data_IF_878176640200
#
_entry.id   IF_878176640200
#
_cell.length_a   1.000
_cell.length_b   1.000
_cell.length_c   1.000
_cell.angle_alpha   90.00
_cell.angle_beta   90.00
_cell.angle_gamma   90.00
#
_symmetry.space_group_name_H-M   'P 1'
#
loop_
_entity.id
_entity.type
_entity.pdbx_description
1 polymer ?
#
# COMPACT_ATOMS: atom_id res chain seq x y z
N UNK A 1 11.43 -7.27 16.22
CA UNK A 1 11.78 -6.47 15.12
C UNK A 1 10.78 -6.81 13.83
N UNK A 2 9.88 -6.01 13.64
CA UNK A 2 8.94 -6.64 11.82
C UNK A 2 9.76 -5.53 10.60
N UNK A 3 9.48 -6.31 9.96
CA UNK A 3 9.95 -5.13 8.43
C UNK A 3 8.70 -4.77 7.43
N UNK A 4 8.19 -3.89 7.91
CA UNK A 4 6.77 -3.55 6.93
C UNK A 4 7.28 -3.14 5.95
N UNK A 5 6.29 -3.70 5.02
CA UNK A 5 6.41 -3.45 3.18
C UNK A 5 4.88 -2.81 3.25
N UNK A 6 6.00 -1.34 2.70
CA UNK A 6 4.45 -0.41 2.40
C UNK A 6 4.29 0.03 0.53
N UNK A 7 3.25 -0.79 -0.31
CA UNK A 7 3.46 -0.23 -1.75
C UNK A 7 2.24 1.04 -1.72
N UNK A 8 2.30 1.86 -2.03
CA UNK A 8 1.42 2.66 -1.93
C UNK A 8 1.33 3.76 -3.00
N UNK A 9 0.36 4.43 -3.51
CA UNK A 9 0.31 5.35 -4.91
C UNK A 9 1.28 6.44 -4.47
N UNK A 10 1.92 6.82 -5.38
CA UNK A 10 3.16 7.63 -5.82
C UNK A 10 2.22 9.82 -5.49
N UNK A 11 0.87 9.29 -5.44
CA UNK A 11 0.19 10.43 -5.15
C UNK A 11 -0.28 11.03 -3.56
N UNK A 12 0.15 9.75 -2.95
CA UNK A 12 0.07 9.68 -0.99
C UNK A 12 1.35 9.48 -0.63
N UNK A 13 2.56 9.29 -1.77
CA UNK A 13 3.80 9.31 -1.54
C UNK A 13 4.56 10.14 -0.19
N UNK A 14 4.13 11.03 -0.89
CA UNK A 14 4.98 12.46 0.14
C UNK A 14 4.25 12.57 1.33
N UNK A 15 3.30 12.48 1.44
CA UNK A 15 2.16 12.49 2.84
C UNK A 15 2.89 11.41 3.61
N UNK A 16 2.61 10.04 3.40
CA UNK A 16 2.79 8.88 3.78
C UNK A 16 4.72 9.44 4.44
N UNK A 17 5.36 9.79 3.78
CA UNK A 17 6.39 10.03 3.91
C UNK A 17 7.24 10.85 4.88
N UNK A 18 6.51 12.15 4.91
CA UNK A 18 6.21 13.15 6.29
C UNK A 18 5.45 12.45 6.95
N UNK A 19 4.85 12.30 7.18
CA UNK A 19 4.19 11.85 8.87
C UNK A 19 4.90 10.78 9.47
N UNK A 20 5.06 10.06 8.51
CA UNK A 20 6.22 8.74 9.39
C UNK A 20 7.63 9.55 9.74
N UNK A 21 8.06 10.03 8.62
CA UNK A 21 9.50 10.93 9.16
C UNK A 21 8.97 11.74 10.95
N UNK A 22 8.35 12.58 10.96
CA UNK A 22 7.44 12.97 11.96
C UNK A 22 7.43 12.63 13.10
N UNK A 23 7.13 11.32 13.12
CA UNK A 23 6.74 10.51 13.95
C UNK A 23 7.92 9.52 14.47
N UNK A 24 9.08 9.47 13.44
CA UNK A 24 10.10 8.91 14.10
C UNK A 24 10.40 7.90 13.46
N UNK A 25 9.86 7.70 12.34
CA UNK A 25 10.00 6.25 11.70
C UNK A 25 10.79 6.26 10.19
N UNK A 26 12.21 5.76 10.63
CA UNK A 26 12.83 5.90 9.04
C UNK A 26 12.60 5.36 8.26
N UNK A 27 12.31 4.83 6.80
CA UNK A 27 12.10 4.11 5.59
C UNK A 27 13.29 4.49 4.49
N UNK A 28 12.98 3.40 3.92
CA UNK A 28 13.59 3.03 2.50
C UNK A 28 12.96 2.84 1.13
N UNK A 29 12.95 4.20 0.38
CA UNK A 29 12.38 3.87 -1.13
C UNK A 29 12.67 3.01 -1.66
N UNK A 30 12.19 1.60 -2.41
CA UNK A 30 12.33 1.19 -3.41
C UNK A 30 11.48 1.65 -4.39
N UNK A 31 12.63 1.86 -5.67
CA UNK A 31 11.83 1.74 -7.18
C UNK A 31 12.20 1.14 -7.74
N UNK A 32 10.95 0.55 -7.81
CA UNK A 32 10.61 -1.15 -8.52
C UNK A 32 10.16 -0.97 -10.28
N UNK A 33 10.71 -1.29 -11.23
CA UNK A 33 10.09 -1.63 -12.20
C UNK A 33 9.49 -3.29 -12.26
N UNK A 34 8.26 -3.85 -12.43
CA UNK A 34 8.38 -5.25 -12.58
C UNK A 34 6.66 -5.35 -13.24
N UNK A 35 6.30 -5.96 -13.52
CA UNK A 35 4.98 -6.54 -13.83
C UNK A 35 4.31 -6.56 -12.76
N UNK A 36 4.20 -6.54 -11.50
CA UNK A 36 3.61 -6.71 -10.51
C UNK A 36 2.99 -5.65 -9.89
N UNK A 37 3.54 -4.28 -10.25
CA UNK A 37 3.64 -2.99 -9.76
C UNK A 37 2.82 -2.32 -10.86
N UNK A 38 1.53 -1.88 -10.49
CA UNK A 38 1.23 -1.26 -11.67
C UNK A 38 1.90 0.50 -11.54
N UNK A 39 1.77 1.29 -12.66
CA UNK A 39 2.46 2.19 -12.56
C UNK A 39 1.90 3.28 -11.57
N UNK A 40 2.48 3.94 -11.13
CA UNK A 40 2.13 5.67 -10.30
C UNK A 40 2.36 5.04 -8.95
N UNK A 41 2.97 3.23 -8.43
CA UNK A 41 3.30 2.97 -7.32
C UNK A 41 4.74 3.28 -6.95
N UNK A 42 4.75 3.23 -5.46
CA UNK A 42 6.32 3.35 -4.81
C UNK A 42 6.24 2.18 -3.73
N UNK A 43 7.49 1.14 -3.64
CA UNK A 43 7.48 0.34 -2.44
C UNK A 43 8.32 1.22 -1.51
N UNK A 44 8.28 1.17 -0.18
CA UNK A 44 8.83 1.66 1.14
C UNK A 44 8.62 1.02 2.18
N UNK A 45 9.65 0.49 3.21
CA UNK A 45 10.28 -0.51 3.62
C UNK A 45 10.85 -0.04 4.99
N UNK A 46 9.95 -0.70 6.35
CA UNK A 46 10.10 -0.07 7.40
C UNK A 46 10.76 -1.19 8.66
N UNK A 47 11.69 -0.49 8.81
CA UNK A 47 12.15 -1.49 10.12
C UNK A 47 11.78 -0.87 11.49
N UNK A 48 10.67 -1.68 11.95
CA UNK A 48 10.25 -1.14 13.39
C UNK A 48 9.75 -2.02 14.43
N UNK A 49 10.14 -1.69 15.70
CA UNK A 49 9.97 -2.84 16.82
C UNK A 49 8.21 -3.09 16.44
N UNK A 50 7.98 -4.83 17.31
CA UNK A 50 6.93 -5.15 17.61
C UNK A 50 5.73 -4.35 17.62
N UNK A 51 5.69 -3.84 18.50
CA UNK A 51 4.99 -2.82 19.37
C UNK A 51 3.95 -1.35 18.53
N UNK A 52 5.46 -1.11 17.62
CA UNK A 52 5.31 -0.12 16.48
C UNK A 52 4.39 -0.04 15.44
N UNK A 53 4.04 -1.66 14.83
CA UNK A 53 3.45 -1.42 13.84
C UNK A 53 2.23 -1.05 13.46
N UNK A 54 1.31 -1.39 14.61
CA UNK A 54 -0.17 -0.56 14.74
C UNK A 54 -0.18 0.82 14.63
N UNK A 55 0.91 1.40 14.79
CA UNK A 55 1.07 2.99 14.90
C UNK A 55 1.52 2.83 13.89
N UNK A 56 1.89 2.63 12.89
CA UNK A 56 2.49 2.63 11.63
C UNK A 56 1.52 2.60 10.97
N UNK A 57 0.97 1.52 11.33
CA UNK A 57 -0.79 1.55 9.79
C UNK A 57 -1.72 2.73 10.25
N UNK A 58 -1.59 3.20 11.89
CA UNK A 58 -2.35 4.35 11.59
C UNK A 58 -2.26 5.28 11.04
N UNK A 59 -0.49 5.73 10.76
CA UNK A 59 -0.26 6.85 10.26
C UNK A 59 -0.11 6.63 8.41
N UNK A 60 -0.29 5.78 8.65
CA UNK A 60 -0.13 5.70 6.61
C UNK A 60 -1.93 5.60 6.46
N UNK A 61 -2.63 4.75 7.37
CA UNK A 61 -4.22 5.12 6.60
C UNK A 61 -4.42 6.11 6.61
N UNK A 62 -4.25 7.00 7.72
CA UNK A 62 -4.59 8.38 7.72
C UNK A 62 -4.16 9.24 6.59
N UNK A 63 -3.00 8.78 5.79
CA UNK A 63 -2.19 9.63 4.73
C UNK A 63 -2.41 8.92 3.23
N UNK A 64 -3.59 7.81 3.05
CA UNK A 64 -3.60 7.03 1.78
C UNK A 64 -4.79 7.29 1.48
N UNK A 65 -5.29 7.77 0.08
CA UNK A 65 -6.43 7.61 -0.26
C UNK A 65 -7.56 6.08 -0.86
N UNK A 66 -8.45 5.77 0.12
CA UNK A 66 -9.65 4.97 -0.54
C UNK A 66 -10.45 5.06 -0.98
N UNK A 67 -10.63 4.74 -2.27
CA UNK A 67 -11.95 4.74 -2.83
C UNK A 67 -12.41 3.89 -3.46
N UNK A 68 -14.12 3.92 -3.73
CA UNK A 68 -14.72 2.60 -4.30
C UNK A 68 -15.16 2.83 -5.96
N UNK A 69 -14.44 2.19 -6.99
CA UNK A 69 -14.92 2.10 -8.31
C UNK A 69 -16.03 1.23 -8.40
N UNK A 70 -16.72 1.75 -9.02
CA UNK A 70 -17.34 1.33 -9.96
C UNK A 70 -17.12 0.69 -11.38
N UNK A 71 -16.90 -0.94 -11.68
CA UNK A 71 -16.62 -1.49 -12.86
C UNK A 71 -17.77 -2.58 -13.13
N UNK A 72 -17.68 -1.48 -14.75
CA UNK A 72 -19.54 -2.07 -15.88
C UNK A 72 -18.75 -3.57 -15.73
N UNK A 73 -19.36 -4.84 -15.67
CA UNK A 73 -19.26 -6.29 -16.38
C UNK A 73 -18.26 -6.19 -16.94
N UNK A 74 -17.60 -6.02 -17.63
CA UNK A 74 -17.23 -6.02 -19.47
C UNK A 74 -17.28 -7.15 -20.13
N UNK A 75 -16.78 -8.25 -19.61
CA UNK A 75 -16.63 -9.70 -19.48
C UNK A 75 -17.73 -10.27 -19.94
N UNK A 76 -18.80 -9.60 -19.89
CA UNK A 76 -20.02 -10.11 -20.37
C UNK A 76 -20.12 -10.57 -21.58
N UNK A 77 -19.78 -10.84 -22.35
CA UNK A 77 -18.72 -11.36 -23.80
C UNK A 77 -20.44 -11.77 -24.88
N UNK A 78 -20.24 -13.11 -23.63
CA UNK A 78 -21.05 -14.12 -24.04
C UNK A 78 -22.47 -13.52 -23.40
N UNK A 79 -23.06 -13.78 -22.30
CA UNK A 79 -23.90 -13.84 -21.49
C UNK A 79 -24.03 -12.15 -21.03
N UNK A 80 -23.40 -11.97 -21.17
CA UNK A 80 -23.31 -10.77 -20.81
C UNK A 80 -24.04 -9.32 -20.29
N UNK A 81 -24.66 -9.77 -21.69
CA UNK A 81 -25.97 -8.69 -21.41
C UNK A 81 -27.00 -8.77 -20.15
N UNK A 82 -26.83 -9.74 -19.94
CA UNK A 82 -27.67 -10.13 -18.99
C UNK A 82 -26.65 -9.77 -17.53
N UNK A 83 -25.78 -9.57 -17.57
CA UNK A 83 -24.80 -9.63 -16.34
C UNK A 83 -23.70 -8.26 -16.13
N UNK A 84 -24.40 -6.96 -17.21
CA UNK A 84 -23.75 -5.95 -16.71
C UNK A 84 -24.51 -5.33 -15.68
N UNK A 85 -24.02 -5.57 -14.70
CA UNK A 85 -24.26 -5.29 -13.00
C UNK A 85 -23.10 -4.18 -13.21
N UNK A 86 -23.46 -3.10 -12.52
CA UNK A 86 -22.15 -1.92 -12.21
C UNK A 86 -21.62 -3.15 -10.70
N UNK A 87 -20.03 -3.25 -10.24
CA UNK A 87 -19.65 -3.74 -9.72
C UNK A 87 -18.79 -2.90 -8.60
N UNK A 88 -19.54 -2.77 -7.50
CA UNK A 88 -18.23 -1.71 -6.71
C UNK A 88 -17.11 -2.15 -6.19
N UNK A 89 -16.40 -1.82 -6.90
CA UNK A 89 -15.09 -2.37 -5.78
C UNK A 89 -13.99 -1.37 -5.04
N UNK A 90 -13.83 -1.44 -3.98
CA UNK A 90 -13.31 -0.60 -2.95
C UNK A 90 -11.61 -0.57 -3.51
N UNK A 91 -10.80 0.26 -3.63
CA UNK A 91 -9.67 0.52 -4.26
C UNK A 91 -9.04 0.88 -2.96
N UNK A 92 -7.94 0.32 -2.77
CA UNK A 92 -6.65 1.03 -1.24
C UNK A 92 -5.82 1.67 -1.93
N UNK A 93 -5.57 2.82 -1.22
CA UNK A 93 -4.32 3.76 -1.68
C UNK A 93 -2.88 3.03 -1.28
N UNK A 94 -2.88 1.76 -0.04
CA UNK A 94 -1.60 1.19 0.34
C UNK A 94 -2.40 -0.35 0.56
N UNK A 95 -0.99 -0.93 0.62
CA UNK A 95 -0.79 -2.61 0.54
C UNK A 95 0.18 -2.82 1.55
N UNK A 96 0.29 -2.83 2.76
CA UNK A 96 1.30 -3.21 4.37
C UNK A 96 1.40 -4.66 4.10
N UNK A 97 2.29 -5.17 4.18
CA UNK A 97 2.95 -6.70 4.77
C UNK A 97 4.01 -6.53 5.66
N UNK A 98 3.69 -7.31 6.92
CA UNK A 98 4.65 -7.21 7.69
C UNK A 98 4.98 -8.77 8.23
N UNK A 99 6.41 -8.56 8.05
CA UNK A 99 7.47 -10.27 8.10
C UNK A 99 8.48 -9.93 9.46
N UNK A 100 8.29 -10.93 10.05
CA UNK A 100 9.23 -11.17 10.98
C UNK A 100 10.68 -10.85 10.59
N UNK A 101 11.66 -9.96 11.36
CA UNK A 101 13.06 -9.54 11.27
C UNK A 101 13.76 -10.68 12.23
N UNK A 102 14.47 -12.09 12.07
CA UNK A 102 15.10 -13.36 12.58
C UNK A 102 16.27 -12.10 13.30
N UNK A 103 17.15 -11.67 12.02
CA UNK A 103 18.75 -10.69 12.69
C UNK A 103 18.41 -9.37 12.18
N UNK A 104 18.53 -8.25 12.88
CA UNK A 104 19.29 -6.64 11.68
C UNK A 104 20.38 -6.44 13.00
N UNK A 105 21.36 -6.10 11.91
CA UNK A 105 22.91 -5.41 12.26
C UNK A 105 22.84 -4.12 11.46
N UNK A 106 23.74 -3.25 11.83
CA UNK A 106 23.77 -2.43 11.41
C UNK A 106 25.61 -2.22 11.23
N UNK A 107 25.93 -2.36 9.92
CA UNK A 107 27.74 -2.58 9.91
C UNK A 107 28.30 -1.55 9.54
#
# INVERSE_FOLDING_TARGET
MKLVIVIVSNKDLTNVLSSTVEEGYFSTKISTQGMFLENGQTTVLFGVKDEEVEKLFDIVEKNVTKRVVRHIGVDSTLQGSLLKKPVAVEEYGAVAFVIDVDQFRKL
#
